data_IF_783119788072
#
_entry.id   IF_783119788072
#
_cell.length_a   1.000
_cell.length_b   1.000
_cell.length_c   1.000
_cell.angle_alpha   90.00
_cell.angle_beta   90.00
_cell.angle_gamma   90.00
#
_symmetry.space_group_name_H-M   'P 1'
#
loop_
_entity.id
_entity.type
_entity.pdbx_description
1 polymer ?
#
# COMPACT_ATOMS: atom_id res chain seq x y z
N UNK A 1 19.45 -12.77 -15.22
CA UNK A 1 19.18 -11.01 -14.76
C UNK A 1 17.89 -11.17 -13.88
N UNK A 2 17.89 -10.84 -12.71
CA UNK A 2 16.57 -10.72 -11.96
C UNK A 2 15.90 -10.56 -12.30
N UNK A 3 14.64 -11.01 -12.54
CA UNK A 3 12.91 -10.77 -12.98
C UNK A 3 11.56 -9.98 -11.85
N UNK A 4 12.00 -9.16 -12.35
CA UNK A 4 10.73 -8.18 -11.67
C UNK A 4 9.60 -7.84 -12.38
N UNK A 5 8.55 -8.09 -12.16
CA UNK A 5 7.01 -7.61 -12.37
C UNK A 5 6.37 -7.20 -11.36
N UNK A 6 6.15 -5.54 -12.08
CA UNK A 6 5.31 -4.73 -11.39
C UNK A 6 4.26 -4.59 -12.12
N UNK A 7 3.00 -4.87 -11.20
CA UNK A 7 1.36 -5.04 -11.59
C UNK A 7 1.15 -3.57 -11.33
N UNK A 8 0.47 -3.00 -12.39
CA UNK A 8 0.35 -1.53 -12.44
C UNK A 8 -1.24 -1.39 -12.32
N UNK A 9 -1.91 -1.02 -10.93
CA UNK A 9 -3.39 -0.81 -11.30
C UNK A 9 -3.75 -0.07 -11.99
N UNK A 10 -5.01 -0.08 -12.35
CA UNK A 10 -5.63 1.32 -13.25
C UNK A 10 -6.81 1.01 -13.64
N UNK A 11 -8.09 2.07 -13.48
CA UNK A 11 -9.28 1.54 -13.41
C UNK A 11 -10.16 2.21 -14.72
N UNK A 12 -9.50 3.12 -15.55
CA UNK A 12 -10.21 3.91 -16.66
C UNK A 12 -8.88 4.33 -17.41
N UNK A 13 -7.93 3.96 -17.53
CA UNK A 13 -6.91 4.29 -18.93
C UNK A 13 -6.55 3.74 -19.17
N UNK A 14 -5.49 3.46 -20.06
CA UNK A 14 -3.69 2.89 -20.33
C UNK A 14 -2.58 3.56 -19.87
N UNK A 15 -1.77 2.70 -19.42
CA UNK A 15 -0.57 2.98 -18.25
C UNK A 15 0.36 3.71 -19.74
N UNK A 16 0.76 4.95 -20.19
CA UNK A 16 1.76 5.42 -21.17
C UNK A 16 3.21 4.63 -20.55
N UNK A 17 3.86 4.82 -21.85
CA UNK A 17 5.46 3.99 -21.42
C UNK A 17 6.06 2.98 -20.18
N UNK A 18 4.86 2.33 -20.92
CA UNK A 18 5.06 0.71 -19.87
C UNK A 18 6.34 0.18 -20.33
N UNK A 19 7.40 -0.26 -19.37
CA UNK A 19 8.47 -1.05 -19.73
C UNK A 19 8.44 -2.42 -19.51
N UNK A 20 9.37 -3.10 -20.34
CA UNK A 20 9.45 -4.96 -20.44
C UNK A 20 8.76 -5.35 -18.67
N UNK A 21 9.17 -5.03 -17.56
CA UNK A 21 8.89 -5.40 -16.88
C UNK A 21 7.38 -5.18 -15.91
N UNK A 22 6.61 -3.73 -16.64
CA UNK A 22 5.58 -3.54 -16.21
C UNK A 22 4.22 -3.89 -16.74
N UNK A 23 3.43 -4.63 -15.71
CA UNK A 23 2.30 -5.38 -16.43
C UNK A 23 1.19 -4.75 -15.86
N UNK A 24 0.04 -3.80 -16.83
CA UNK A 24 -0.93 -3.16 -16.54
C UNK A 24 -1.74 -4.18 -15.75
N UNK A 25 -2.97 -3.64 -14.73
CA UNK A 25 -3.84 -4.68 -14.14
C UNK A 25 -5.68 -3.98 -14.47
N UNK A 26 -6.03 -4.28 -15.09
CA UNK A 26 -8.00 -3.38 -14.75
C UNK A 26 -8.22 -3.83 -13.25
N UNK A 27 -7.98 -2.76 -12.49
CA UNK A 27 -8.50 -3.05 -11.12
C UNK A 27 -10.06 -2.32 -10.93
N UNK A 28 -10.74 -3.76 -10.35
CA UNK A 28 -11.96 -3.52 -10.05
C UNK A 28 -12.96 -3.64 -11.67
N UNK A 29 -12.01 -4.44 -12.48
CA UNK A 29 -12.52 -4.97 -13.84
C UNK A 29 -14.05 -5.52 -13.92
N UNK A 30 -14.67 -5.91 -12.98
CA UNK A 30 -15.96 -6.58 -12.86
C UNK A 30 -17.01 -5.89 -12.71
N UNK A 31 -16.54 -4.23 -12.14
CA UNK A 31 -17.50 -3.65 -11.94
C UNK A 31 -17.59 -2.14 -12.99
N UNK A 32 -16.71 -2.64 -13.76
CA UNK A 32 -16.87 -1.76 -15.34
C UNK A 32 -16.83 -2.31 -16.58
N UNK A 33 -17.93 -0.96 -17.25
CA UNK A 33 -18.13 -1.33 -18.70
C UNK A 33 -17.07 -1.29 -19.37
N UNK A 34 -16.02 -0.29 -18.91
CA UNK A 34 -15.04 -0.34 -19.64
C UNK A 34 -13.97 -1.16 -20.42
N UNK A 35 -13.65 -1.54 -21.63
CA UNK A 35 -12.71 -2.91 -21.91
C UNK A 35 -11.48 -1.66 -22.24
N UNK A 36 -10.18 -1.89 -21.53
CA UNK A 36 -9.02 -1.78 -22.02
C UNK A 36 -7.96 -2.09 -22.29
N UNK A 37 -8.53 -3.71 -22.91
CA UNK A 37 -7.68 -4.45 -23.56
C UNK A 37 -6.47 -4.68 -22.67
N UNK A 38 -6.36 -4.46 -21.28
CA UNK A 38 -5.33 -5.55 -20.69
C UNK A 38 -6.46 -6.41 -19.56
N UNK A 39 -4.97 -7.23 -19.10
CA UNK A 39 -5.75 -8.33 -17.78
C UNK A 39 -6.61 -7.33 -16.68
N UNK A 40 -7.91 -8.20 -16.28
CA UNK A 40 -8.27 -7.65 -15.34
C UNK A 40 -7.81 -8.28 -13.76
N UNK A 41 -8.69 -7.81 -12.74
CA UNK A 41 -8.39 -8.52 -11.24
C UNK A 41 -9.54 -9.00 -11.15
N UNK A 42 -10.30 -9.71 -12.18
CA UNK A 42 -11.38 -10.62 -11.72
C UNK A 42 -11.59 -11.84 -12.03
N UNK A 43 -10.37 -12.34 -12.34
CA UNK A 43 -10.08 -13.80 -12.98
C UNK A 43 -9.30 -14.59 -11.83
N UNK A 44 -9.75 -16.12 -11.92
CA UNK A 44 -9.36 -16.97 -10.65
C UNK A 44 -10.11 -16.36 -9.51
N UNK A 45 -9.05 -17.18 -7.99
CA UNK A 45 -9.47 -15.91 -7.29
C UNK A 45 -9.05 -14.54 -7.05
N UNK A 46 -10.44 -13.96 -6.51
CA UNK A 46 -10.25 -12.35 -6.34
C UNK A 46 -11.37 -11.81 -5.72
N UNK A 47 -11.16 -10.56 -5.57
CA UNK A 47 -12.02 -9.48 -4.58
C UNK A 47 -12.46 -8.20 -5.43
N UNK A 48 -12.26 -8.31 -7.07
CA UNK A 48 -12.68 -7.23 -8.20
C UNK A 48 -14.30 -6.47 -7.15
N UNK A 49 -15.08 -7.47 -7.24
CA UNK A 49 -16.46 -7.08 -6.75
C UNK A 49 -15.71 -5.44 -6.05
N UNK A 50 -14.99 -5.87 -4.77
CA UNK A 50 -14.58 -5.13 -3.90
C UNK A 50 -13.78 -3.76 -4.26
N UNK A 51 -13.32 -3.36 -5.12
CA UNK A 51 -12.83 -2.28 -5.75
C UNK A 51 -13.37 -0.81 -4.76
N UNK A 52 -14.44 -0.62 -4.83
CA UNK A 52 -15.14 0.41 -4.78
C UNK A 52 -14.67 0.91 -3.22
N UNK A 53 -14.18 -0.25 -2.20
CA UNK A 53 -14.17 -0.60 -0.91
C UNK A 53 -12.21 -0.26 -0.69
N UNK A 54 -11.87 -1.54 -1.63
CA UNK A 54 -10.35 -1.80 -1.20
C UNK A 54 -9.73 -1.40 -2.05
N UNK A 55 -10.27 -0.38 -3.37
CA UNK A 55 -9.20 0.05 -4.12
C UNK A 55 -8.16 -0.81 -4.67
N UNK A 56 -6.85 -0.33 -5.14
CA UNK A 56 -5.72 -0.85 -5.43
C UNK A 56 -5.29 -2.52 -4.60
N UNK A 57 -5.76 -2.59 -3.65
CA UNK A 57 -5.77 -3.75 -2.65
C UNK A 57 -6.46 -4.85 -3.37
N UNK A 58 -7.16 -4.22 -4.59
CA UNK A 58 -8.13 -6.12 -5.14
C UNK A 58 -7.14 -6.53 -6.09
N UNK A 59 -5.78 -5.59 -6.56
CA UNK A 59 -4.81 -6.16 -8.05
C UNK A 59 -4.01 -6.73 -6.45
N UNK A 60 -3.42 -5.97 -5.36
CA UNK A 60 -2.44 -6.96 -4.68
C UNK A 60 -3.03 -8.42 -4.41
N UNK A 61 -4.38 -8.51 -3.87
CA UNK A 61 -5.14 -9.57 -3.13
C UNK A 61 -4.85 -10.86 -4.77
N UNK A 62 -5.09 -10.16 -5.81
CA UNK A 62 -5.19 -11.21 -7.36
C UNK A 62 -3.83 -11.16 -7.94
N UNK A 63 -2.98 -10.38 -7.20
CA UNK A 63 -1.29 -10.98 -7.39
C UNK A 63 -0.62 -11.89 -6.38
N UNK A 64 -1.09 -11.74 -5.69
CA UNK A 64 -1.11 -13.01 -4.51
C UNK A 64 -2.01 -14.10 -4.69
N UNK A 65 -3.04 -14.25 -4.86
CA UNK A 65 -3.94 -15.35 -5.52
C UNK A 65 -2.99 -16.30 -6.44
N UNK A 66 -2.77 -15.54 -7.84
CA UNK A 66 -2.74 -15.80 -9.25
C UNK A 66 -1.50 -15.35 -9.73
N UNK A 67 -0.42 -14.72 -9.42
CA UNK A 67 0.45 -13.77 -10.03
C UNK A 67 2.02 -14.02 -8.99
N UNK A 68 2.20 -15.27 -8.75
CA UNK A 68 3.60 -15.21 -7.41
C UNK A 68 5.04 -15.90 -8.74
N UNK A 69 5.07 -16.05 -9.91
CA UNK A 69 5.90 -16.39 -10.61
C UNK A 69 7.47 -15.78 -11.06
N UNK A 70 7.35 -14.50 -10.71
CA UNK A 70 8.48 -13.55 -10.76
C UNK A 70 9.49 -13.78 -9.62
N UNK A 71 10.61 -13.44 -9.84
CA UNK A 71 11.77 -13.50 -8.20
C UNK A 71 11.06 -12.19 -7.53
N UNK A 72 11.14 -11.14 -7.92
CA UNK A 72 10.48 -10.01 -7.17
C UNK A 72 9.05 -9.43 -7.92
N UNK A 73 8.11 -9.21 -6.89
CA UNK A 73 6.72 -9.21 -7.60
C UNK A 73 6.51 -7.47 -6.56
N UNK A 74 6.09 -6.77 -7.33
CA UNK A 74 5.42 -5.33 -6.96
C UNK A 74 4.14 -4.80 -7.34
N UNK A 75 3.77 -3.94 -6.18
CA UNK A 75 2.43 -3.46 -6.73
C UNK A 75 2.41 -2.00 -7.03
N UNK A 76 2.36 -1.65 -8.34
CA UNK A 76 2.25 -0.01 -8.27
C UNK A 76 0.92 0.88 -9.06
N UNK A 77 0.73 2.52 -8.95
CA UNK A 77 -0.47 2.64 -9.53
C UNK A 77 -0.17 3.25 -10.53
N UNK A 78 -1.31 3.42 -11.77
CA UNK A 78 -0.97 3.96 -13.08
C UNK A 78 -0.84 5.41 -12.85
N UNK A 79 -0.56 5.91 -11.50
CA UNK A 79 0.17 7.54 -11.51
C UNK A 79 1.51 7.82 -10.59
N UNK A 80 1.66 6.75 -10.07
CA UNK A 80 2.98 6.91 -9.19
C UNK A 80 3.87 5.37 -8.98
N UNK A 81 4.81 5.73 -10.21
CA UNK A 81 5.87 4.54 -10.48
C UNK A 81 7.06 4.56 -9.49
N UNK A 82 7.52 3.65 -9.46
CA UNK A 82 9.09 3.05 -8.83
C UNK A 82 9.73 3.66 -9.38
N UNK A 83 10.59 4.75 -9.18
CA UNK A 83 11.96 4.97 -9.60
C UNK A 83 13.15 4.15 -9.40
N UNK A 84 12.68 2.56 -10.38
CA UNK A 84 13.56 1.77 -9.76
C UNK A 84 14.53 1.34 -11.30
N UNK A 85 15.43 0.95 -11.36
CA UNK A 85 16.18 -0.17 -12.21
C UNK A 85 15.71 -1.78 -12.11
N UNK A 86 14.87 -2.58 -12.40
CA UNK A 86 14.65 -3.64 -12.13
C UNK A 86 16.34 -4.56 -11.95
N UNK A 87 17.66 -4.42 -12.80
CA UNK A 87 18.78 -4.91 -12.37
C UNK A 87 19.04 -4.92 -11.10
N UNK A 88 18.96 -4.11 -10.12
CA UNK A 88 19.42 -3.48 -8.90
C UNK A 88 18.62 -4.36 -7.93
N UNK A 89 17.42 -5.01 -8.35
CA UNK A 89 16.57 -5.58 -7.42
C UNK A 89 17.28 -6.79 -6.67
N UNK A 90 18.58 -7.77 -6.96
CA UNK A 90 19.41 -8.34 -6.43
C UNK A 90 20.46 -7.90 -5.28
N UNK A 91 20.75 -6.46 -5.98
CA UNK A 91 21.72 -5.72 -5.06
C UNK A 91 21.12 -5.14 -3.53
N UNK A 92 19.43 -4.92 -4.27
CA UNK A 92 18.76 -3.77 -2.76
C UNK A 92 18.45 -5.24 -1.79
N UNK A 93 17.72 -6.24 -2.39
CA UNK A 93 17.42 -7.17 -1.33
C UNK A 93 18.21 -7.82 -0.66
N UNK A 94 19.63 -7.65 -1.13
CA UNK A 94 20.65 -8.20 0.03
C UNK A 94 20.54 -7.95 1.42
N UNK A 95 20.00 -6.18 1.69
CA UNK A 95 20.21 -6.04 2.78
C UNK A 95 18.67 -5.31 3.14
N UNK A 96 18.11 -5.45 2.44
CA UNK A 96 16.69 -4.90 2.32
C UNK A 96 15.68 -5.98 1.86
N UNK A 97 14.17 -5.70 2.90
CA UNK A 97 13.40 -6.58 2.46
C UNK A 97 11.95 -6.41 1.49
N UNK A 98 12.05 -5.29 1.63
CA UNK A 98 10.49 -4.20 0.70
C UNK A 98 11.57 -3.36 0.45
N UNK A 99 11.01 -2.56 -0.67
CA UNK A 99 11.30 -1.54 -1.51
C UNK A 99 9.70 -0.98 -1.32
N UNK A 100 9.69 0.41 -1.20
CA UNK A 100 8.36 0.96 -0.57
C UNK A 100 8.34 2.44 -1.27
N UNK A 101 7.56 3.73 -1.44
CA UNK A 101 7.46 5.01 -1.39
C UNK A 101 8.34 5.60 -0.07
N UNK A 102 8.52 6.45 -0.57
CA UNK A 102 9.51 7.52 0.65
C UNK A 102 8.17 7.54 1.74
N UNK A 103 8.49 7.32 2.82
CA UNK A 103 7.44 7.68 4.04
C UNK A 103 6.98 9.36 4.33
N UNK A 104 6.06 8.95 4.60
CA UNK A 104 5.38 10.54 5.10
C UNK A 104 5.55 10.74 6.65
N UNK A 105 5.95 11.95 7.30
CA UNK A 105 5.47 12.46 8.87
C UNK A 105 4.60 13.34 8.88
N UNK A 106 3.89 12.61 9.57
CA UNK A 106 2.31 13.73 9.79
C UNK A 106 2.58 14.46 11.34
N UNK A 107 1.82 15.87 11.16
CA UNK A 107 2.03 16.46 12.22
C UNK A 107 1.47 15.55 13.71
N UNK A 108 0.37 14.74 13.72
CA UNK A 108 -0.56 13.84 14.55
C UNK A 108 0.06 12.30 14.54
N UNK A 109 0.24 11.73 15.96
CA UNK A 109 -0.20 10.26 15.96
C UNK A 109 -0.47 9.67 14.33
N UNK A 110 -0.76 8.27 14.14
CA UNK A 110 -1.35 7.86 13.25
C UNK A 110 -2.49 7.53 13.61
N UNK A 111 -2.68 7.10 14.79
CA UNK A 111 -3.89 7.23 15.32
C UNK A 111 -5.28 8.58 15.13
N UNK A 112 -4.72 9.38 16.01
CA UNK A 112 -5.22 11.10 15.89
C UNK A 112 -5.37 11.50 14.86
N UNK A 113 -4.58 11.24 13.77
CA UNK A 113 -4.75 11.86 12.08
C UNK A 113 -5.29 10.86 11.44
N UNK A 114 -5.31 9.39 11.56
CA UNK A 114 -6.89 8.51 11.19
C UNK A 114 -8.25 9.19 11.89
N UNK A 115 -8.43 8.69 13.00
CA UNK A 115 -9.71 9.62 13.87
C UNK A 115 -10.07 10.42 13.12
N UNK A 116 -9.42 11.52 13.02
CA UNK A 116 -9.48 13.17 12.54
C UNK A 116 -10.29 12.99 10.88
N UNK A 117 -9.31 12.23 9.94
CA UNK A 117 -9.84 12.19 8.99
C UNK A 117 -11.15 11.08 8.37
N UNK A 118 -10.74 10.06 8.81
CA UNK A 118 -12.05 8.97 9.00
C UNK A 118 -12.33 8.83 9.79
N UNK A 119 -12.45 9.16 10.68
CA UNK A 119 -13.86 8.28 12.38
C UNK A 119 -13.11 7.71 13.08
N UNK A 120 -13.54 7.50 13.99
CA UNK A 120 -13.46 6.58 14.88
C UNK A 120 -13.27 5.37 15.00
N UNK A 121 -14.61 4.83 14.32
CA UNK A 121 -15.32 3.41 14.32
C UNK A 121 -14.77 2.35 14.42
N UNK A 122 -14.02 2.53 12.83
CA UNK A 122 -13.02 1.62 11.92
C UNK A 122 -11.78 1.34 12.67
N UNK A 123 -11.09 2.63 13.32
CA UNK A 123 -10.14 2.07 13.95
C UNK A 123 -10.38 1.60 15.00
N UNK A 124 -10.99 1.73 16.26
CA UNK A 124 -11.70 1.09 16.93
C UNK A 124 -11.72 -0.28 17.41
N UNK A 125 -12.55 -0.52 15.74
CA UNK A 125 -12.98 -2.11 15.67
C UNK A 125 -11.51 -2.76 14.99
N UNK A 126 -10.72 -2.10 14.37
CA UNK A 126 -9.44 -2.34 14.08
C UNK A 126 -8.63 -2.80 14.93
N UNK A 127 -8.12 -1.84 15.88
CA UNK A 127 -7.73 -2.21 17.40
C UNK A 127 -8.30 -3.65 17.78
N UNK A 128 -9.97 -3.59 18.32
CA UNK A 128 -10.64 -4.96 18.88
C UNK A 128 -10.06 -6.00 18.18
N UNK A 129 -10.14 -6.09 16.85
CA UNK A 129 -9.84 -7.39 15.65
C UNK A 129 -8.13 -7.88 15.55
N UNK A 130 -7.47 -6.59 15.66
CA UNK A 130 -6.07 -6.83 15.68
C UNK A 130 -5.56 -7.71 16.92
N UNK A 131 -6.04 -6.97 18.29
CA UNK A 131 -5.92 -7.43 19.77
C UNK A 131 -6.42 -9.10 20.00
N UNK A 132 -7.72 -9.57 19.16
CA UNK A 132 -8.11 -10.95 19.15
C UNK A 132 -7.49 -11.46 18.34
N UNK A 133 -7.53 -11.27 17.09
CA UNK A 133 -6.18 -12.03 15.98
C UNK A 133 -4.57 -12.67 16.42
N UNK A 134 -4.41 -11.40 16.82
CA UNK A 134 -2.69 -11.02 16.63
C UNK A 134 -2.31 -10.27 17.71
N UNK A 135 -2.82 -10.90 18.81
CA UNK A 135 -2.70 -10.39 19.56
C UNK A 135 -0.89 -9.88 20.04
N UNK A 136 0.16 -10.71 19.62
CA UNK A 136 1.65 -10.73 19.45
C UNK A 136 1.85 -9.64 18.78
N UNK A 137 1.06 -8.75 17.91
CA UNK A 137 1.50 -7.41 16.96
C UNK A 137 1.13 -6.37 18.63
N UNK A 138 -0.14 -6.58 19.43
CA UNK A 138 -0.60 -5.51 20.14
C UNK A 138 -0.17 -4.93 20.76
N UNK A 139 1.75 -5.11 21.41
CA UNK A 139 2.56 -4.23 21.97
C UNK A 139 3.42 -2.93 21.15
N UNK A 140 3.32 -4.16 19.56
CA UNK A 140 4.15 -2.69 18.37
C UNK A 140 3.09 -1.81 18.09
N UNK A 141 1.70 -2.09 18.15
CA UNK A 141 0.64 -1.36 17.66
C UNK A 141 0.53 -0.53 18.44
N UNK A 142 0.57 -0.48 19.95
CA UNK A 142 0.65 0.41 20.63
C UNK A 142 1.81 1.80 20.83
N UNK A 143 2.73 1.30 19.85
CA UNK A 143 4.05 2.52 19.83
C UNK A 143 3.77 3.27 18.56
N UNK A 144 3.93 1.98 17.33
CA UNK A 144 3.66 2.66 16.16
C UNK A 144 2.72 3.60 16.18
N UNK A 145 1.80 3.12 16.33
CA UNK A 145 0.27 3.95 16.40
C UNK A 145 -0.07 5.16 16.84
N UNK A 146 0.88 5.31 17.89
CA UNK A 146 1.50 6.69 18.60
C UNK A 146 2.35 7.41 17.89
N UNK A 147 3.22 6.68 17.38
CA UNK A 147 4.56 7.20 16.18
C UNK A 147 3.43 8.36 14.87
N UNK A 148 4.02 9.05 14.16
CA UNK A 148 3.78 9.57 13.32
C UNK A 148 4.57 9.75 11.79
N UNK A 149 4.98 8.20 11.48
CA UNK A 149 5.37 7.76 10.48
C UNK A 149 4.33 6.96 9.60
N UNK A 150 4.05 6.95 8.27
CA UNK A 150 3.47 5.77 7.62
C UNK A 150 4.07 6.08 6.46
N UNK A 151 4.25 4.82 5.40
CA UNK A 151 4.23 4.08 4.62
C UNK A 151 2.64 4.01 4.01
N UNK A 152 3.08 4.87 2.49
CA UNK A 152 1.31 5.36 1.92
C UNK A 152 1.12 4.21 0.57
N UNK A 153 -0.32 4.28 0.19
CA UNK A 153 -0.29 4.07 -0.96
C UNK A 153 -0.76 2.34 -0.72
N UNK A 154 -0.11 2.01 -0.24
CA UNK A 154 -0.35 0.31 -0.38
C UNK A 154 0.71 -0.07 -1.85
N UNK A 155 1.40 0.39 -2.01
CA UNK A 155 2.58 -0.03 -3.20
C UNK A 155 3.84 -0.28 -2.44
N UNK A 156 4.51 -1.94 -2.56
CA UNK A 156 5.80 -2.40 -2.54
C UNK A 156 5.94 -3.12 -3.38
N UNK A 157 7.39 -3.51 -3.13
CA UNK A 157 7.97 -4.44 -4.10
C UNK A 157 9.07 -5.50 -3.19
N UNK A 158 8.65 -6.70 -3.32
CA UNK A 158 9.32 -8.30 -2.62
C UNK A 158 9.36 -9.13 -3.43
N UNK A 159 10.22 -10.12 -3.06
CA UNK A 159 9.77 -11.78 -3.17
C UNK A 159 8.79 -12.40 -2.94
N UNK A 160 7.90 -13.48 -3.63
CA UNK A 160 7.07 -14.02 -3.81
C UNK A 160 6.44 -14.05 -1.98
N UNK A 161 7.80 -14.53 -1.53
CA UNK A 161 7.20 -15.44 0.00
C UNK A 161 6.80 -14.21 0.97
N UNK A 162 7.49 -13.02 0.86
CA UNK A 162 7.33 -11.84 1.94
C UNK A 162 5.83 -11.29 1.30
N UNK A 163 5.14 -11.13 0.27
CA UNK A 163 4.08 -10.78 -0.02
C UNK A 163 3.19 -11.47 0.40
N UNK A 164 3.16 -13.18 -0.10
CA UNK A 164 2.32 -14.37 0.69
C UNK A 164 1.92 -13.69 1.85
N UNK A 165 2.92 -13.97 2.91
CA UNK A 165 3.12 -14.02 3.98
C UNK A 165 2.21 -12.30 5.01
N UNK A 166 2.42 -11.43 4.00
CA UNK A 166 2.08 -10.14 4.25
C UNK A 166 0.22 -10.10 3.58
N UNK A 167 0.55 -11.01 2.72
CA UNK A 167 -1.36 -10.96 2.12
C UNK A 167 -2.14 -11.41 3.13
N UNK A 168 -1.62 -12.87 3.90
CA UNK A 168 -1.54 -13.80 4.72
C UNK A 168 -2.19 -13.09 6.24
N UNK A 169 -1.72 -12.37 6.15
CA UNK A 169 -1.92 -11.80 7.23
C UNK A 169 -2.25 -10.08 7.44
N UNK A 170 -2.61 -10.07 6.32
CA UNK A 170 -3.23 -8.37 6.78
C UNK A 170 -4.72 -8.44 5.98
N UNK A 171 -4.91 -9.00 4.82
CA UNK A 171 -6.56 -9.79 4.57
C UNK A 171 -7.43 -9.99 5.28
N UNK A 172 -7.18 -11.12 5.81
CA UNK A 172 -8.05 -11.82 6.84
C UNK A 172 -8.79 -10.46 7.78
N UNK A 173 -7.51 -10.12 8.30
CA UNK A 173 -8.04 -8.73 9.15
C UNK A 173 -9.16 -7.83 8.66
N UNK A 174 -8.96 -7.14 7.48
CA UNK A 174 -9.42 -6.10 6.46
C UNK A 174 -10.67 -6.60 6.28
N UNK A 175 -11.07 -8.05 5.76
CA UNK A 175 -12.02 -8.99 5.55
C UNK A 175 -13.43 -8.95 6.87
N UNK A 176 -12.48 -9.20 8.08
CA UNK A 176 -13.13 -9.29 8.87
C UNK A 176 -13.47 -7.31 9.39
N UNK A 177 -12.71 -6.69 9.42
CA UNK A 177 -13.26 -5.42 9.45
C UNK A 177 -14.56 -5.29 8.83
N UNK A 178 -14.40 -5.56 7.60
CA UNK A 178 -15.11 -5.32 6.30
C UNK A 178 -16.24 -5.90 6.45
N UNK A 179 -16.81 -6.92 7.07
CA UNK A 179 -18.03 -7.96 7.58
C UNK A 179 -18.39 -6.80 8.71
N UNK A 180 -18.18 -6.66 9.76
CA UNK A 180 -18.06 -5.94 10.94
C UNK A 180 -18.87 -4.36 10.26
N UNK A 181 -18.09 -3.58 9.47
CA UNK A 181 -18.27 -2.12 9.28
C UNK A 181 -19.89 -2.24 8.81
N UNK A 182 -20.36 -1.39 10.06
CA UNK A 182 -21.91 -1.28 9.41
C UNK A 182 -21.27 0.33 7.94
N UNK A 183 -22.31 0.03 7.18
CA UNK A 183 -22.35 0.85 6.16
C UNK A 183 -22.75 2.01 6.09
N UNK A 184 -23.11 3.13 5.17
CA UNK A 184 -23.52 4.42 5.13
C UNK A 184 -22.86 5.53 5.15
N UNK A 185 -21.55 5.20 4.66
CA UNK A 185 -20.40 5.93 4.69
C UNK A 185 -20.74 6.62 2.70
N UNK A 186 -20.06 7.80 2.66
CA UNK A 186 -20.09 8.44 1.35
C UNK A 186 -18.62 7.33 0.44
N UNK A 187 -18.77 7.87 -0.75
CA UNK A 187 -17.95 7.20 -1.61
C UNK A 187 -16.23 7.00 -1.34
N UNK A 188 -15.77 7.86 -0.56
CA UNK A 188 -14.67 8.64 0.00
C UNK A 188 -14.13 7.76 1.09
N UNK A 189 -14.88 7.83 2.09
CA UNK A 189 -15.43 7.11 3.60
C UNK A 189 -15.22 6.38 3.16
N UNK A 190 -15.92 5.45 1.98
CA UNK A 190 -15.85 3.69 2.00
C UNK A 190 -14.73 3.21 1.69
N UNK A 191 -13.60 3.92 1.23
CA UNK A 191 -12.26 3.17 1.27
C UNK A 191 -11.37 2.93 2.22
N UNK A 192 -11.95 3.00 3.33
CA UNK A 192 -11.77 3.27 4.68
C UNK A 192 -10.39 1.51 4.80
N UNK A 193 -10.88 0.48 4.05
CA UNK A 193 -9.91 -0.38 4.03
C UNK A 193 -8.39 -0.27 3.56
N UNK A 194 -8.64 0.18 2.27
CA UNK A 194 -7.40 1.04 1.94
C UNK A 194 -6.63 1.83 2.90
N UNK A 195 -7.48 2.82 3.78
CA UNK A 195 -6.69 3.69 4.81
C UNK A 195 -6.36 2.81 5.53
N UNK A 196 -7.00 2.03 6.31
CA UNK A 196 -6.66 1.01 7.29
C UNK A 196 -4.98 -0.07 6.93
N UNK A 197 -4.84 -0.45 5.91
CA UNK A 197 -3.96 -1.18 5.13
C UNK A 197 -2.64 -0.37 5.27
N UNK A 198 -2.36 1.06 4.97
CA UNK A 198 -1.14 1.71 5.31
C UNK A 198 -0.57 1.79 6.64
N UNK A 199 -1.85 1.47 7.52
CA UNK A 199 -1.45 1.73 9.23
C UNK A 199 -1.29 0.50 9.58
N UNK A 200 -1.64 -0.88 8.92
CA UNK A 200 -1.63 -1.96 9.01
C UNK A 200 -0.07 -2.76 8.90
N UNK A 201 -0.16 -2.05 7.13
CA UNK A 201 1.72 -2.32 6.75
C UNK A 201 2.44 -1.76 7.28
N UNK A 202 2.48 -0.38 7.82
CA UNK A 202 3.62 0.37 8.56
C UNK A 202 3.40 -0.89 10.12
N UNK A 203 2.52 -0.84 10.71
CA UNK A 203 2.71 -2.23 11.98
C UNK A 203 3.74 -2.99 11.61
N UNK A 204 2.88 -3.79 10.52
CA UNK A 204 3.44 -5.38 10.26
C UNK A 204 5.35 -5.27 9.54
N UNK A 205 5.57 -4.10 9.11
CA UNK A 205 7.04 -3.97 8.92
C UNK A 205 7.14 -3.39 10.47
N UNK A 206 7.36 -2.95 11.01
CA UNK A 206 7.23 -2.62 12.95
C UNK A 206 7.59 -3.66 13.40
N UNK A 207 6.75 -4.57 13.23
CA UNK A 207 7.16 -5.65 14.12
C UNK A 207 7.52 -6.67 13.85
N UNK A 208 7.96 -7.17 12.18
CA UNK A 208 8.84 -7.85 11.69
C UNK A 208 9.97 -7.26 11.61
N UNK A 209 10.30 -6.50 12.06
CA UNK A 209 11.55 -5.59 12.29
C UNK A 209 11.84 -5.39 10.77
N UNK A 210 11.72 -5.55 9.11
CA UNK A 210 11.65 -5.47 8.09
C UNK A 210 12.44 -4.18 7.96
N UNK A 211 13.35 -3.81 7.51
CA UNK A 211 14.36 -3.21 6.81
C UNK A 211 14.20 -2.53 5.10
N UNK A 212 13.59 -2.06 5.07
CA UNK A 212 12.52 -1.33 3.89
C UNK A 212 14.08 0.21 3.17
N UNK A 213 13.54 0.12 1.87
CA UNK A 213 14.28 0.70 0.55
C UNK A 213 13.61 1.68 0.35
N UNK A 214 13.41 2.56 0.95
CA UNK A 214 12.66 3.39 0.51
C UNK A 214 13.16 4.22 -0.76
N UNK A 215 12.31 4.55 -2.07
CA UNK A 215 12.65 4.81 -3.37
C UNK A 215 11.90 6.11 -3.69
N UNK A 216 11.89 7.11 -4.95
CA UNK A 216 11.44 8.34 -5.53
C UNK A 216 10.21 8.03 -6.05
N UNK A 217 9.14 8.34 -6.57
CA UNK A 217 8.12 7.79 -7.55
C UNK A 217 8.12 9.05 -8.77
N UNK A 218 7.88 8.19 -9.32
CA UNK A 218 7.70 8.79 -11.29
C UNK A 218 6.28 9.16 -11.03
N UNK A 219 5.90 10.03 -11.56
CA UNK A 219 4.85 10.30 -12.18
C UNK A 219 4.54 10.94 -13.77
N UNK A 220 3.41 9.70 -14.18
CA UNK A 220 3.61 9.37 -15.73
C UNK A 220 2.88 10.98 -16.43
N UNK A 221 2.10 11.17 -15.44
CA UNK A 221 0.74 11.72 -16.20
C UNK A 221 1.22 13.39 -15.93
N UNK A 222 2.62 13.54 -15.54
CA UNK A 222 2.77 15.00 -15.67
C UNK A 222 2.50 15.94 -14.38
N UNK A 223 1.62 15.53 -13.50
CA UNK A 223 1.09 15.95 -12.54
C UNK A 223 2.03 16.29 -11.29
N UNK A 224 2.91 17.67 -12.06
CA UNK A 224 4.18 18.29 -11.24
C UNK A 224 3.75 18.82 -10.00
N UNK A 225 2.34 19.14 -9.53
CA UNK A 225 1.82 19.80 -7.99
C UNK A 225 1.86 18.30 -7.53
N UNK A 226 1.75 17.59 -7.64
CA UNK A 226 1.84 16.40 -6.32
C UNK A 226 3.62 15.92 -6.16
N UNK A 227 4.06 15.76 -7.10
CA UNK A 227 5.34 15.82 -7.53
C UNK A 227 6.14 16.79 -6.16
N UNK A 228 5.94 18.60 -6.48
CA UNK A 228 6.13 19.12 -5.55
C UNK A 228 5.63 19.11 -4.67
N UNK A 229 4.47 19.04 -4.37
CA UNK A 229 3.99 19.09 -2.80
C UNK A 229 4.36 17.84 -2.26
N UNK A 230 4.73 16.46 -2.64
CA UNK A 230 6.16 15.62 -2.08
C UNK A 230 7.63 15.90 -2.00
N UNK A 231 7.62 16.83 -2.37
CA UNK A 231 9.22 17.69 -2.29
C UNK A 231 8.76 18.31 -1.15
N UNK A 232 8.10 19.12 -1.11
CA UNK A 232 8.03 20.09 0.24
C UNK A 232 7.67 19.55 1.26
N UNK A 233 6.47 18.43 1.07
CA UNK A 233 6.39 17.20 2.51
C UNK A 233 7.93 17.07 3.54
N UNK A 234 8.53 16.39 2.45
CA UNK A 234 9.98 16.13 2.23
C UNK A 234 10.83 17.02 3.34
N UNK A 235 10.69 18.53 2.53
CA UNK A 235 11.64 19.66 3.51
C UNK A 235 11.05 19.75 4.76
N UNK A 236 10.01 20.18 5.15
CA UNK A 236 8.94 19.79 6.13
C UNK A 236 9.32 18.64 7.21
N UNK A 237 9.34 17.93 6.71
CA UNK A 237 9.98 16.55 7.53
C UNK A 237 10.96 16.40 8.11
N UNK A 238 11.98 16.94 7.13
CA UNK A 238 13.49 17.32 7.65
C UNK A 238 13.57 18.12 8.60
N UNK A 239 12.78 19.29 8.20
CA UNK A 239 12.80 20.69 9.32
C UNK A 239 12.26 20.44 10.60
N UNK A 240 11.37 19.54 10.68
CA UNK A 240 11.03 18.67 11.87
C UNK A 240 11.89 18.16 12.64
N UNK A 241 12.29 16.84 12.08
CA UNK A 241 13.24 15.91 12.27
C UNK A 241 14.79 16.71 13.24
N UNK A 242 15.21 17.99 12.55
CA UNK A 242 15.79 18.83 13.23
C UNK A 242 15.60 19.13 14.11
N UNK A 243 14.51 20.14 14.13
CA UNK A 243 14.14 20.48 15.68
C UNK A 243 13.71 19.72 16.53
N UNK A 244 12.84 18.33 16.39
CA UNK A 244 12.97 17.79 17.44
C UNK A 244 14.10 16.84 18.07
N UNK A 245 15.35 16.94 17.33
CA UNK A 245 16.64 16.25 17.87
C UNK A 245 17.59 17.74 18.56
N UNK A 246 16.96 18.70 18.70
CA UNK A 246 17.31 19.80 19.40
C UNK A 246 16.93 20.56 20.44
N UNK A 247 16.07 19.42 21.08
CA UNK A 247 15.55 19.41 22.45
C UNK A 247 15.61 18.03 23.37
#
# INVERSE_FOLDING_TARGET
MPNLTLYIATHNRQVPHLKPYMTPVHAGKINSSLELGIEGDDSGDNISALNPFFSELTVLYWVWKNKLDSQYIGIAHYRRLFAINPADCQIIFADYDFIVPHSKLFKLSLEEQYKREHGNYEWDLMIRILRSRNPEYFETAKSVFCSNRIYRFNMLISDPKRISAYCEWVFPLLFEIWDKSKGGKDSYQSRYPGFLSERLFTLYVYHNQFKLKETKLDYPDGNYKESLLMIQNRINDYIFKCKSRKK
#
